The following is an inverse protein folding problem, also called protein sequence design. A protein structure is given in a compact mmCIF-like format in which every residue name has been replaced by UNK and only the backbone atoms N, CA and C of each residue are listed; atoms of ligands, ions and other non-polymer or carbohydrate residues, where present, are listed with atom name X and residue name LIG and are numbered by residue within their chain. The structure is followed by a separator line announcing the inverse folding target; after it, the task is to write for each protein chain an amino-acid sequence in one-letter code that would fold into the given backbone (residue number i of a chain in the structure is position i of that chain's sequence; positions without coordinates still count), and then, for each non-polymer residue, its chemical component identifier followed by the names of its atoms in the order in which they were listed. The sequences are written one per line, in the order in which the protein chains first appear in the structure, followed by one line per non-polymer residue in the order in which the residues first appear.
data_IF_442106410549
#
_entry.id   IF_442106410549
#
_cell.length_a   1.000
_cell.length_b   1.000
_cell.length_c   1.000
_cell.angle_alpha   90.00
_cell.angle_beta   90.00
_cell.angle_gamma   90.00
#
_symmetry.space_group_name_H-M   'P 1'
#
loop_
_entity.id
_entity.type
_entity.pdbx_description
1 polymer ?
#
# COMPACT_ATOMS: atom_id res chain seq x y z
N UNK A 1 -30.93 -23.12 22.43
CA UNK A 1 -30.76 -22.35 21.13
C UNK A 1 -31.22 -23.37 20.05
N UNK A 2 -31.77 -23.37 19.27
CA UNK A 2 -32.40 -24.69 18.45
C UNK A 2 -31.18 -23.85 17.19
N UNK A 3 -30.71 -25.11 16.56
CA UNK A 3 -29.46 -25.44 15.35
C UNK A 3 -30.77 -25.03 13.76
N UNK A 4 -31.69 -24.84 14.43
CA UNK A 4 -32.58 -24.38 12.72
C UNK A 4 -32.88 -23.21 12.29
N UNK A 5 -32.44 -22.41 13.69
CA UNK A 5 -32.91 -20.84 13.34
C UNK A 5 -32.22 -20.15 11.98
N UNK A 6 -32.18 -20.60 10.53
CA UNK A 6 -32.16 -19.74 9.94
C UNK A 6 -32.15 -18.19 9.52
N UNK A 7 -31.18 -17.09 10.38
CA UNK A 7 -31.55 -15.93 9.94
C UNK A 7 -31.15 -15.28 10.96
N UNK A 8 -31.21 -15.80 12.53
CA UNK A 8 -30.61 -15.22 13.67
C UNK A 8 -29.00 -15.01 13.59
N UNK A 9 -28.67 -13.59 13.58
CA UNK A 9 -27.62 -13.18 14.01
C UNK A 9 -26.60 -12.98 15.63
N UNK A 10 -26.17 -14.69 15.70
CA UNK A 10 -25.99 -14.51 17.05
C UNK A 10 -24.71 -13.63 17.08
N UNK A 11 -24.97 -12.36 18.02
CA UNK A 11 -23.77 -11.11 18.86
C UNK A 11 -23.04 -11.78 19.73
N UNK A 12 -22.54 -13.24 19.65
CA UNK A 12 -21.31 -13.53 20.65
C UNK A 12 -20.53 -12.35 20.51
N UNK A 13 -20.06 -11.62 21.80
CA UNK A 13 -19.28 -10.89 22.26
C UNK A 13 -18.44 -12.03 22.87
N UNK A 14 -16.88 -11.59 22.49
CA UNK A 14 -15.78 -12.58 22.77
C UNK A 14 -15.19 -12.01 22.82
N UNK A 15 -13.60 -12.22 23.26
CA UNK A 15 -12.52 -11.33 23.95
C UNK A 15 -11.78 -12.47 23.02
N UNK A 16 -11.04 -11.73 21.84
CA UNK A 16 -10.61 -12.53 20.93
C UNK A 16 -9.09 -11.64 20.75
N UNK A 17 -8.13 -12.37 20.60
CA UNK A 17 -6.61 -12.01 20.27
C UNK A 17 -6.05 -12.35 19.64
N UNK A 18 -6.01 -11.22 18.30
CA UNK A 18 -5.16 -11.17 16.80
C UNK A 18 -3.79 -11.41 17.10
N UNK A 19 -3.06 -12.17 16.21
CA UNK A 19 -1.92 -12.26 16.05
C UNK A 19 -1.73 -12.32 14.65
N UNK A 20 -1.33 -11.00 14.46
CA UNK A 20 -0.79 -10.49 12.55
C UNK A 20 -0.11 -11.22 12.06
N UNK A 21 -0.16 -11.82 10.92
CA UNK A 21 0.70 -12.24 10.15
C UNK A 21 1.95 -11.46 9.44
N UNK A 22 3.07 -12.15 9.24
CA UNK A 22 4.05 -11.54 8.59
C UNK A 22 3.94 -10.44 7.66
N UNK A 23 4.07 -9.19 7.79
CA UNK A 23 3.99 -8.60 6.49
C UNK A 23 5.68 -8.70 6.33
N UNK A 24 5.80 -8.60 4.58
CA UNK A 24 7.25 -7.88 4.00
C UNK A 24 6.89 -7.49 2.58
N UNK A 25 7.77 -6.43 2.17
CA UNK A 25 7.30 -5.56 1.44
C UNK A 25 9.18 -5.49 0.18
N UNK A 26 8.90 -5.41 -0.71
CA UNK A 26 10.34 -5.47 -1.71
C UNK A 26 9.72 -4.62 -2.49
N UNK A 27 11.20 -3.36 -2.80
CA UNK A 27 10.34 -2.32 -3.89
C UNK A 27 11.70 -1.66 -4.35
N UNK A 28 12.15 -2.58 -5.44
CA UNK A 28 13.11 -1.99 -6.03
C UNK A 28 12.54 -1.02 -7.36
N UNK A 29 13.73 -0.33 -7.54
CA UNK A 29 13.84 1.21 -8.56
C UNK A 29 14.67 1.22 -9.10
N UNK A 30 14.34 1.73 -10.45
CA UNK A 30 15.72 2.70 -11.02
C UNK A 30 15.20 4.09 -11.56
N UNK A 31 15.82 4.91 -11.03
CA UNK A 31 15.77 6.34 -11.54
C UNK A 31 16.93 6.69 -12.41
N UNK A 32 16.49 7.68 -13.19
CA UNK A 32 17.44 8.34 -14.28
C UNK A 32 17.51 9.74 -13.99
N UNK A 33 17.97 10.35 -13.83
CA UNK A 33 18.24 12.02 -13.72
C UNK A 33 18.93 12.61 -14.50
N UNK A 34 18.40 13.60 -15.19
CA UNK A 34 18.64 14.62 -16.11
C UNK A 34 18.95 14.50 -17.73
N UNK A 35 17.93 13.02 -17.68
CA UNK A 35 17.76 12.63 -19.02
C UNK A 35 18.31 13.60 -20.47
N UNK A 36 17.22 14.55 -20.41
CA UNK A 36 17.37 15.73 -21.42
C UNK A 36 16.95 16.95 -20.67
N UNK A 37 17.67 18.10 -20.46
CA UNK A 37 17.45 19.23 -20.05
C UNK A 37 16.68 19.40 -19.14
N UNK A 38 17.26 19.01 -17.91
CA UNK A 38 16.66 18.87 -16.25
C UNK A 38 15.43 17.44 -16.40
N UNK A 39 15.15 16.41 -17.44
CA UNK A 39 13.79 15.87 -17.18
C UNK A 39 14.68 14.45 -16.40
N UNK A 40 13.89 13.85 -15.38
CA UNK A 40 14.41 13.09 -14.79
C UNK A 40 13.28 12.22 -14.42
N UNK A 41 13.19 10.57 -14.58
CA UNK A 41 12.36 9.85 -14.61
C UNK A 41 12.55 8.69 -13.61
N UNK A 42 11.65 8.13 -12.50
CA UNK A 42 12.09 7.11 -11.37
C UNK A 42 10.51 6.12 -12.16
N UNK A 43 11.12 4.59 -12.23
CA UNK A 43 10.25 3.47 -12.54
C UNK A 43 10.27 3.23 -10.98
N UNK A 44 9.51 2.43 -10.78
CA UNK A 44 9.49 1.79 -9.42
C UNK A 44 8.40 0.24 -9.45
N UNK A 45 8.88 -0.87 -8.88
CA UNK A 45 7.74 -2.10 -8.58
C UNK A 45 7.79 -2.27 -6.79
N UNK A 46 6.96 -2.73 -6.62
CA UNK A 46 6.42 -3.15 -5.33
C UNK A 46 5.76 -4.14 -5.43
N UNK A 47 6.40 -5.43 -4.49
CA UNK A 47 5.58 -6.72 -3.58
C UNK A 47 5.59 -6.34 -2.45
N UNK A 48 4.06 -6.47 -1.89
CA UNK A 48 4.10 -6.00 -0.98
C UNK A 48 2.65 -7.39 -0.15
N UNK A 49 3.18 -8.53 1.09
CA UNK A 49 2.42 -9.49 1.07
C UNK A 49 2.45 -9.32 2.79
N UNK A 50 1.17 -9.96 3.08
CA UNK A 50 0.93 -10.57 4.57
C UNK A 50 0.85 -12.20 4.24
N UNK A 51 1.18 -12.66 5.08
CA UNK A 51 0.89 -13.99 5.56
C UNK A 51 0.15 -13.79 6.64
N UNK A 52 -0.58 -15.69 6.80
CA UNK A 52 -2.35 -15.83 6.91
C UNK A 52 -2.06 -15.30 9.03
N UNK A 53 -2.97 -14.37 9.08
CA UNK A 53 -3.10 -13.79 10.93
C UNK A 53 -3.45 -14.76 11.11
N UNK A 54 -4.03 -15.21 12.79
CA UNK A 54 -4.40 -15.96 13.54
C UNK A 54 -4.97 -15.30 14.40
N UNK A 55 -6.13 -16.04 14.63
CA UNK A 55 -7.13 -15.58 15.74
C UNK A 55 -7.48 -16.85 16.83
N UNK A 56 -7.22 -16.38 18.37
CA UNK A 56 -7.12 -17.16 19.07
C UNK A 56 -8.16 -16.71 20.21
N UNK A 57 -9.35 -17.67 20.56
CA UNK A 57 -10.48 -16.86 21.42
C UNK A 57 -10.22 -16.97 22.57
N UNK A 58 -10.61 -16.78 24.16
CA UNK A 58 -10.76 -17.06 25.20
C UNK A 58 -12.25 -17.28 25.76
N UNK A 59 -13.08 -17.58 24.81
CA UNK A 59 -14.07 -18.22 25.35
C UNK A 59 -14.17 -19.89 24.91
N UNK A 60 -14.48 -20.25 25.71
CA UNK A 60 -14.24 -21.94 26.26
C UNK A 60 -15.72 -22.26 24.88
N UNK A 61 -16.88 -21.63 24.20
CA UNK A 61 -17.68 -22.24 23.28
C UNK A 61 -17.68 -21.67 22.13
N UNK A 62 -16.47 -20.79 22.06
CA UNK A 62 -16.26 -20.77 20.36
C UNK A 62 -15.39 -21.71 19.78
N UNK A 63 -15.68 -22.08 18.52
CA UNK A 63 -14.95 -23.16 17.68
C UNK A 63 -13.59 -22.16 17.02
N UNK A 64 -12.61 -22.72 17.15
CA UNK A 64 -11.49 -22.08 16.28
C UNK A 64 -11.71 -22.13 15.14
N UNK A 65 -11.83 -23.28 14.39
CA UNK A 65 -12.25 -23.26 13.02
C UNK A 65 -13.44 -22.72 12.06
N UNK A 66 -14.23 -22.05 13.04
CA UNK A 66 -15.08 -20.99 12.50
C UNK A 66 -14.18 -19.64 13.05
N UNK A 67 -13.55 -19.47 13.56
CA UNK A 67 -12.87 -17.88 13.83
C UNK A 67 -11.80 -18.02 12.76
N UNK A 68 -11.27 -19.12 12.42
CA UNK A 68 -10.10 -18.93 11.59
C UNK A 68 -10.69 -19.29 9.93
N UNK A 69 -11.85 -19.43 9.94
CA UNK A 69 -12.67 -19.10 8.27
C UNK A 69 -12.35 -17.64 7.68
N UNK A 70 -12.38 -17.11 8.54
CA UNK A 70 -12.33 -15.57 8.17
C UNK A 70 -11.26 -15.29 6.82
N UNK A 71 -12.29 -14.43 5.68
CA UNK A 71 -11.45 -14.44 4.86
C UNK A 71 -10.49 -13.14 5.23
N UNK A 72 -10.41 -12.45 6.25
CA UNK A 72 -10.02 -11.45 6.57
C UNK A 72 -8.43 -11.37 7.36
N UNK A 73 -8.17 -12.83 7.48
CA UNK A 73 -7.28 -12.97 8.25
C UNK A 73 -6.37 -14.53 7.20
N UNK A 74 -6.78 -14.57 6.11
CA UNK A 74 -6.31 -15.29 4.52
C UNK A 74 -4.90 -14.20 4.45
N UNK A 75 -3.98 -14.88 3.67
CA UNK A 75 -2.83 -13.84 3.06
C UNK A 75 -3.26 -13.57 2.33
N UNK A 76 -2.68 -12.18 1.91
CA UNK A 76 -3.18 -11.43 0.88
C UNK A 76 -1.72 -10.52 0.29
N UNK A 77 -1.48 -10.05 -0.94
CA UNK A 77 -0.65 -9.66 -1.37
C UNK A 77 -0.99 -8.75 -2.38
N UNK A 78 0.31 -7.79 -3.06
CA UNK A 78 -0.22 -6.62 -3.89
C UNK A 78 1.11 -6.56 -4.74
N UNK A 79 0.94 -5.88 -6.22
CA UNK A 79 2.01 -5.96 -6.67
C UNK A 79 1.93 -4.54 -7.35
N UNK A 80 2.41 -3.36 -7.63
CA UNK A 80 2.55 -2.03 -7.88
C UNK A 80 3.68 -1.57 -8.79
N UNK A 81 3.27 -1.04 -9.97
CA UNK A 81 4.43 -0.27 -10.50
C UNK A 81 4.22 1.13 -9.71
N UNK A 82 5.05 1.64 -9.69
CA UNK A 82 5.57 3.07 -9.68
C UNK A 82 6.05 3.68 -10.85
N UNK A 83 5.92 4.90 -11.50
CA UNK A 83 6.14 5.91 -12.14
C UNK A 83 6.14 6.92 -11.94
N UNK A 84 7.41 7.90 -11.45
CA UNK A 84 7.27 9.32 -11.28
C UNK A 84 8.03 10.13 -12.15
N UNK A 85 7.80 11.34 -13.35
CA UNK A 85 8.05 12.20 -13.87
C UNK A 85 8.71 13.68 -12.66
N UNK A 86 9.77 14.03 -13.45
CA UNK A 86 10.04 15.39 -12.57
C UNK A 86 10.58 15.59 -13.55
N UNK A 87 10.38 17.38 -13.90
CA UNK A 87 11.16 18.23 -14.33
C UNK A 87 11.50 19.63 -13.36
N UNK A 88 12.75 19.58 -13.87
CA UNK A 88 13.78 20.98 -13.49
C UNK A 88 14.06 21.68 -14.00
N UNK A 89 13.49 23.16 -13.54
CA UNK A 89 13.58 24.15 -14.36
C UNK A 89 14.85 24.88 -14.56
N UNK A 90 16.36 24.36 -13.40
CA UNK A 90 17.12 24.48 -13.00
C UNK A 90 17.99 25.48 -14.11
N UNK A 91 17.70 25.41 -15.25
CA UNK A 91 18.36 26.58 -16.44
C UNK A 91 18.02 27.61 -16.38
N UNK A 92 16.96 28.05 -15.62
CA UNK A 92 17.15 29.77 -15.05
C UNK A 92 18.13 29.93 -14.28
N UNK A 93 19.14 30.93 -14.47
CA UNK A 93 20.18 31.46 -13.53
C UNK A 93 19.40 32.38 -12.11
N UNK A 94 18.28 31.79 -11.57
CA UNK A 94 17.57 32.53 -10.66
C UNK A 94 17.91 31.98 -9.63
N UNK A 95 18.00 32.52 -8.76
CA UNK A 95 17.96 32.17 -6.93
C UNK A 95 16.49 31.11 -6.38
N UNK A 96 15.60 30.53 -7.21
CA UNK A 96 14.53 29.91 -7.49
C UNK A 96 14.59 28.53 -8.37
N UNK A 97 14.64 27.85 -8.06
CA UNK A 97 14.47 26.68 -8.75
C UNK A 97 13.20 25.96 -9.22
N UNK A 98 11.97 25.66 -9.65
CA UNK A 98 10.86 25.52 -10.38
C UNK A 98 11.16 24.33 -10.29
N UNK A 99 10.41 22.85 -9.62
CA UNK A 99 10.10 21.88 -10.20
C UNK A 99 8.77 21.22 -10.08
N UNK A 100 8.63 20.44 -11.39
CA UNK A 100 7.52 19.85 -11.45
C UNK A 100 7.44 18.49 -11.35
N UNK A 101 6.45 17.63 -11.00
CA UNK A 101 6.69 16.54 -10.83
C UNK A 101 5.05 15.95 -11.21
N UNK A 102 5.08 14.40 -11.64
CA UNK A 102 4.09 14.02 -12.05
C UNK A 102 4.25 12.47 -11.50
N UNK A 103 3.13 11.51 -10.90
CA UNK A 103 3.59 10.50 -10.31
C UNK A 103 2.07 9.65 -10.77
N UNK A 104 2.59 8.53 -11.00
CA UNK A 104 1.40 7.40 -11.11
C UNK A 104 1.58 5.93 -10.05
N UNK A 105 1.13 5.37 -9.69
CA UNK A 105 0.93 4.57 -8.86
C UNK A 105 0.45 3.17 -9.55
N UNK A 106 -0.33 2.00 -10.02
CA UNK A 106 -0.84 1.21 -10.56
C UNK A 106 -0.45 -0.18 -9.95
N UNK A 107 -1.52 -0.78 -9.65
CA UNK A 107 -1.66 -2.06 -9.33
C UNK A 107 -1.94 -3.08 -10.31
N UNK A 108 -0.52 -3.80 -10.37
CA UNK A 108 -0.77 -4.96 -11.60
C UNK A 108 -1.40 -5.89 -10.82
N UNK A 109 -1.12 -6.79 -10.15
CA UNK A 109 -1.87 -7.51 -10.09
C UNK A 109 -1.96 -8.00 -7.91
N UNK A 110 -2.94 -8.62 -7.52
CA UNK A 110 -3.01 -8.82 -6.22
C UNK A 110 -4.12 -9.90 -5.72
N UNK A 111 -3.89 -10.17 -4.60
CA UNK A 111 -4.89 -11.68 -4.14
C UNK A 111 -5.37 -10.62 -2.38
N UNK A 112 -6.98 -10.68 -2.57
CA UNK A 112 -7.54 -10.29 -1.52
C UNK A 112 -7.67 -8.51 -1.35
N UNK A 113 -7.43 -7.88 -2.02
CA UNK A 113 -7.60 -6.54 -2.03
C UNK A 113 -7.99 -5.73 -3.11
N UNK A 114 -8.33 -4.77 -2.87
CA UNK A 114 -8.92 -3.95 -4.11
C UNK A 114 -7.78 -3.09 -4.73
N UNK A 115 -8.40 -3.52 -6.11
CA UNK A 115 -7.55 -2.62 -7.37
C UNK A 115 -7.37 -1.31 -6.95
N UNK A 116 -6.43 -0.91 -7.12
CA UNK A 116 -6.32 0.54 -6.64
C UNK A 116 -5.13 1.29 -7.77
N UNK A 117 -5.50 2.77 -8.46
CA UNK A 117 -4.58 3.31 -9.22
C UNK A 117 -4.69 4.65 -8.17
N UNK A 118 -3.28 5.87 -8.48
CA UNK A 118 -3.20 6.72 -7.83
C UNK A 118 -2.24 7.36 -8.72
N UNK A 119 -2.48 8.75 -9.20
CA UNK A 119 -2.22 9.79 -9.49
C UNK A 119 -1.55 11.00 -8.84
N UNK A 120 -0.77 11.35 -8.97
CA UNK A 120 -0.07 12.95 -8.02
C UNK A 120 0.61 13.73 -8.90
N UNK A 121 -0.04 15.07 -8.77
CA UNK A 121 0.99 16.20 -9.70
C UNK A 121 1.31 16.81 -8.30
N UNK A 122 2.68 17.47 -8.41
CA UNK A 122 3.71 18.44 -7.54
C UNK A 122 4.09 19.53 -8.18
N UNK A 123 4.21 20.55 -7.29
CA UNK A 123 4.71 21.51 -7.75
C UNK A 123 5.71 22.05 -7.00
N UNK A 124 6.98 22.07 -6.69
CA UNK A 124 7.80 22.58 -6.23
C UNK A 124 8.98 23.47 -6.41
N UNK A 125 9.49 24.44 -5.28
CA UNK A 125 10.43 25.46 -5.54
C UNK A 125 11.41 25.21 -4.79
N UNK A 126 12.25 25.27 -5.07
CA UNK A 126 13.97 24.89 -4.32
C UNK A 126 14.14 26.39 -4.86
N UNK A 127 14.31 27.14 -3.18
CA UNK A 127 14.83 28.92 -2.51
C UNK A 127 16.32 28.58 -2.49
N UNK A 128 17.39 28.72 -3.25
CA UNK A 128 18.91 28.81 -2.63
C UNK A 128 19.03 29.99 -1.74
N UNK A 129 19.00 29.66 -0.59
CA UNK A 129 19.69 31.07 0.20
C UNK A 129 20.78 31.09 0.57
N UNK A 130 21.51 32.06 0.00
CA UNK A 130 22.97 31.91 0.59
C UNK A 130 23.25 32.78 2.56
N UNK A 131 23.06 32.19 2.74
CA UNK A 131 23.45 32.12 4.44
C UNK A 131 25.16 32.17 5.02
#
# INVERSE_FOLDING_TARGET
LDKDQTGVIQLTKAWTHKQPGLVYQIAPYFRADHIIFGFSTKIGYSFTGQRTSKLSGCAQNIDSTILQSDENLKPWSRHTLHLTCEYDFATIKHSSRPRLSLSMATQLAGKRIFKSNMYGFGIGCEIAGDW
#
